data_IF_914460180440
#
_entry.id   IF_914460180440
#
_cell.length_a   1.000
_cell.length_b   1.000
_cell.length_c   1.000
_cell.angle_alpha   90.00
_cell.angle_beta   90.00
_cell.angle_gamma   90.00
#
_symmetry.space_group_name_H-M   'P 1'
#
loop_
_entity.id
_entity.type
_entity.pdbx_description
1 polymer ?
#
# COMPACT_ATOMS: atom_id res chain seq x y z
N UNK A 1 -3.61 -1.63 6.88
CA UNK A 1 -3.43 -1.86 5.11
C UNK A 1 -3.17 -3.12 4.73
N UNK A 2 -2.89 -3.66 3.86
CA UNK A 2 -3.16 -4.86 3.47
C UNK A 2 -2.26 -5.09 2.52
N UNK A 3 -1.56 -5.75 1.81
CA UNK A 3 -0.89 -6.41 0.57
C UNK A 3 -0.94 -7.51 -0.11
N UNK A 4 -2.09 -8.18 -0.25
CA UNK A 4 -2.38 -9.41 -0.48
C UNK A 4 -1.85 -10.22 1.04
N UNK A 5 -1.79 -11.30 0.74
CA UNK A 5 -0.77 -12.16 1.90
C UNK A 5 0.31 -11.80 2.49
N UNK A 6 1.15 -10.80 2.00
CA UNK A 6 2.61 -10.33 1.90
C UNK A 6 2.47 -10.10 3.77
N UNK A 7 3.10 -10.17 4.37
CA UNK A 7 4.19 -10.10 6.02
C UNK A 7 4.58 -8.30 5.84
N UNK A 8 4.37 -7.74 6.06
CA UNK A 8 4.66 -5.79 5.99
C UNK A 8 5.65 -6.11 7.49
N UNK A 9 6.80 -5.45 7.32
CA UNK A 9 8.05 -4.70 8.08
C UNK A 9 7.71 -3.77 8.32
N UNK A 10 7.60 -3.06 9.30
CA UNK A 10 6.62 -3.60 10.73
C UNK A 10 5.51 -4.18 9.90
N UNK A 11 5.44 -5.28 11.65
CA UNK A 11 3.73 -5.48 11.24
C UNK A 11 3.01 -4.08 10.67
N UNK A 12 1.75 -3.65 9.95
CA UNK A 12 0.83 -2.61 9.96
C UNK A 12 0.40 -2.20 11.49
N UNK A 13 0.63 -1.15 11.44
CA UNK A 13 0.90 -0.12 12.64
C UNK A 13 0.10 1.24 12.31
N UNK A 14 -1.21 1.57 12.46
CA UNK A 14 -1.61 2.99 11.92
C UNK A 14 -0.79 4.02 12.48
N UNK A 15 -0.12 4.03 13.28
CA UNK A 15 0.99 5.41 13.65
C UNK A 15 2.41 4.75 13.00
N UNK A 16 2.86 3.88 12.62
CA UNK A 16 3.91 3.68 11.49
C UNK A 16 3.80 4.10 9.65
N UNK A 17 4.62 4.71 8.98
CA UNK A 17 4.66 5.75 7.84
C UNK A 17 4.79 4.65 7.16
N UNK A 18 6.39 3.89 7.61
CA UNK A 18 7.02 2.84 6.57
C UNK A 18 7.05 1.38 6.30
N UNK A 19 7.12 1.11 5.73
CA UNK A 19 7.06 -0.44 5.48
C UNK A 19 7.90 -0.92 4.15
N UNK A 20 7.82 -2.06 4.14
CA UNK A 20 9.08 -3.48 3.28
C UNK A 20 7.70 -4.82 3.76
N UNK A 21 8.40 -5.03 2.14
CA UNK A 21 7.83 -6.67 1.76
C UNK A 21 8.18 -6.97 0.47
N UNK A 22 8.01 -8.30 0.76
CA UNK A 22 8.70 -9.34 -0.59
C UNK A 22 7.71 -10.28 -1.08
N UNK A 23 7.91 -9.96 -2.50
CA UNK A 23 6.66 -11.33 -3.43
C UNK A 23 7.62 -11.55 -4.30
N UNK A 24 7.35 -13.16 -4.92
CA UNK A 24 7.45 -13.41 -5.56
C UNK A 24 6.48 -13.19 -6.67
N UNK A 25 4.96 -12.81 -6.36
CA UNK A 25 3.70 -13.04 -7.42
C UNK A 25 3.62 -12.12 -8.22
N UNK A 26 3.52 -12.15 -9.04
CA UNK A 26 3.52 -11.09 -10.37
C UNK A 26 2.26 -10.07 -9.86
N UNK A 27 1.78 -10.17 -9.25
CA UNK A 27 0.26 -9.07 -8.72
C UNK A 27 -0.34 -9.52 -7.00
N UNK A 28 -0.38 -8.47 -6.02
CA UNK A 28 -1.00 -8.41 -4.82
C UNK A 28 -2.34 -7.57 -5.15
N UNK A 29 -3.38 -8.00 -4.49
CA UNK A 29 -4.29 -7.05 -4.45
C UNK A 29 -4.30 -5.89 -2.92
N UNK A 30 -4.21 -4.65 -3.22
CA UNK A 30 -3.95 -3.66 -1.76
C UNK A 30 -5.43 -3.33 -1.76
N UNK A 31 -5.28 -3.41 -0.06
CA UNK A 31 -6.52 -2.93 0.68
C UNK A 31 -5.67 -2.00 1.63
N UNK A 32 -6.97 -0.98 1.83
CA UNK A 32 -6.37 0.35 2.82
C UNK A 32 -8.18 0.80 3.77
N UNK A 33 -8.12 0.08 4.76
CA UNK A 33 -9.30 0.39 5.78
C UNK A 33 -8.92 1.77 6.37
N UNK A 34 -9.72 2.92 6.12
CA UNK A 34 -9.50 4.39 6.87
C UNK A 34 -10.28 3.70 8.25
N UNK A 35 -9.48 4.75 9.18
CA UNK A 35 -10.46 4.51 10.31
C UNK A 35 -11.62 5.41 10.31
N UNK A 36 -11.52 6.33 9.87
CA UNK A 36 -13.25 6.93 9.50
C UNK A 36 -13.57 6.84 8.65
N UNK A 37 -14.52 6.56 8.05
CA UNK A 37 -15.56 6.10 7.00
C UNK A 37 -15.66 7.15 6.06
N UNK A 38 -15.80 8.01 6.28
CA UNK A 38 -15.73 9.85 5.44
C UNK A 38 -13.98 9.70 4.96
N UNK A 39 -13.06 9.33 5.14
CA UNK A 39 -12.10 9.53 4.99
C UNK A 39 -11.94 8.91 3.26
N UNK A 40 -11.35 9.40 2.67
CA UNK A 40 -11.16 8.89 1.32
C UNK A 40 -9.48 8.60 1.02
N UNK A 41 -9.24 7.30 0.06
CA UNK A 41 -8.07 7.14 0.38
C UNK A 41 -7.57 6.64 -1.93
N UNK A 42 -6.44 7.05 -1.78
CA UNK A 42 -6.04 7.19 -2.89
C UNK A 42 -4.64 6.04 -3.00
N UNK A 43 -4.22 5.07 -3.78
CA UNK A 43 -2.96 4.50 -3.42
C UNK A 43 -2.63 4.33 -5.09
N UNK A 44 -1.24 4.56 -5.09
CA UNK A 44 -0.39 4.56 -5.87
C UNK A 44 0.97 3.57 -6.29
N UNK A 45 0.84 2.70 -6.90
CA UNK A 45 2.27 1.84 -7.06
C UNK A 45 3.11 2.83 -8.17
N UNK A 46 4.06 3.41 -7.67
CA UNK A 46 4.86 4.29 -8.28
C UNK A 46 4.14 5.73 -8.72
N UNK A 47 3.30 5.27 -9.99
CA UNK A 47 2.72 6.60 -10.69
C UNK A 47 1.47 6.42 -11.06
N UNK A 48 1.43 4.37 -11.05
CA UNK A 48 -0.20 4.18 -11.30
C UNK A 48 -1.33 4.29 -10.51
N UNK A 49 -1.94 4.67 -10.59
CA UNK A 49 -3.32 4.38 -10.00
C UNK A 49 -3.69 3.14 -9.81
N UNK A 50 -3.79 2.49 -7.93
CA UNK A 50 -4.69 1.32 -7.81
C UNK A 50 -5.97 1.85 -7.48
N UNK A 51 -7.38 0.90 -7.95
CA UNK A 51 -7.97 1.65 -6.80
C UNK A 51 -8.26 0.26 -5.76
N UNK A 52 -8.69 1.15 -4.66
CA UNK A 52 -8.74 0.65 -3.49
C UNK A 52 -9.76 -1.22 -3.30
N UNK A 53 -8.81 -2.18 -2.77
CA UNK A 53 -9.37 -3.72 -2.93
C UNK A 53 -8.81 -4.25 -4.94
N UNK A 54 -8.38 -3.53 -5.18
CA UNK A 54 -7.52 -4.23 -6.59
C UNK A 54 -5.94 -4.34 -6.65
N UNK A 55 -6.03 -5.43 -7.33
CA UNK A 55 -3.96 -5.80 -7.54
C UNK A 55 -3.38 -4.73 -8.47
N UNK A 56 -2.16 -4.73 -7.61
CA UNK A 56 -1.24 -3.87 -7.93
C UNK A 56 -0.54 -4.90 -9.22
N UNK A 57 0.49 -4.72 -10.41
CA UNK A 57 1.23 -4.84 -10.61
C UNK A 57 2.72 -5.17 -10.38
N UNK A 58 3.69 -5.82 -10.44
CA UNK A 58 4.99 -5.19 -9.68
C UNK A 58 5.50 -5.50 -11.05
N UNK A 59 6.77 -4.49 -10.81
CA UNK A 59 8.30 -4.48 -11.83
C UNK A 59 9.20 -5.70 -10.99
N UNK A 60 9.89 -6.44 -11.52
CA UNK A 60 11.67 -7.09 -10.82
C UNK A 60 11.79 -5.80 -9.66
N UNK A 61 12.42 -6.16 -9.00
CA UNK A 61 12.96 -5.27 -7.71
C UNK A 61 12.38 -4.55 -6.95
N UNK A 62 12.49 -3.30 -6.66
CA UNK A 62 11.33 -2.30 -5.43
C UNK A 62 10.44 -1.71 -6.39
N UNK A 63 9.66 -1.86 -5.57
CA UNK A 63 8.00 -1.33 -5.90
C UNK A 63 7.35 -0.24 -5.19
N UNK A 64 7.15 0.47 -5.20
CA UNK A 64 7.39 1.62 -4.36
C UNK A 64 5.40 2.11 -3.98
N UNK A 65 4.62 1.89 -3.13
CA UNK A 65 3.40 2.26 -2.90
C UNK A 65 2.98 3.02 -2.08
N UNK A 66 2.89 4.43 -2.46
CA UNK A 66 2.48 5.35 -1.66
C UNK A 66 0.24 4.89 -1.26
N UNK A 67 0.21 5.42 -0.18
CA UNK A 67 -1.03 5.11 -0.09
C UNK A 67 -1.21 6.16 0.95
N UNK A 68 -2.24 7.56 0.57
CA UNK A 68 -2.74 8.80 1.52
C UNK A 68 -4.07 8.45 1.86
N UNK A 69 -4.34 9.02 2.90
CA UNK A 69 -5.30 8.74 3.67
C UNK A 69 -6.03 10.25 3.86
N UNK A 70 -7.02 10.87 2.99
CA UNK A 70 -7.20 12.30 3.16
C UNK A 70 -8.96 12.77 3.92
N UNK A 71 -9.01 12.72 5.24
CA UNK A 71 -10.30 13.81 6.11
C UNK A 71 -10.59 14.83 5.72
N UNK A 72 -11.12 15.60 5.43
CA UNK A 72 -11.12 16.76 5.06
C UNK A 72 -9.75 17.48 4.99
N UNK A 73 -8.96 18.11 5.72
CA UNK A 73 -8.00 19.12 5.70
C UNK A 73 -6.87 18.21 6.37
N UNK A 74 -7.07 17.43 7.05
CA UNK A 74 -6.54 16.21 7.58
C UNK A 74 -6.13 14.98 6.54
N UNK A 75 -4.51 14.84 6.44
CA UNK A 75 -3.90 13.67 5.55
C UNK A 75 -3.07 12.70 6.30
N UNK A 76 -2.86 11.38 6.47
CA UNK A 76 -1.86 10.70 6.29
C UNK A 76 -1.79 9.96 5.13
N UNK A 77 -0.20 9.87 4.81
CA UNK A 77 0.70 9.07 3.73
C UNK A 77 1.40 7.69 4.71
N UNK A 78 1.01 6.73 3.88
CA UNK A 78 1.81 5.48 3.94
C UNK A 78 2.77 4.98 2.89
N UNK A 79 4.25 4.71 2.82
CA UNK A 79 4.90 4.10 1.43
C UNK A 79 5.22 2.71 2.12
N UNK A 80 4.92 1.84 1.06
CA UNK A 80 5.02 0.32 1.64
C UNK A 80 6.16 0.00 0.16
N UNK A 81 7.67 -0.18 0.58
CA UNK A 81 7.74 -1.20 -0.91
C UNK A 81 7.68 -2.67 -0.40
N UNK A 82 7.67 -3.07 -1.47
CA UNK A 82 7.29 -4.47 -2.29
C UNK A 82 8.31 -5.17 -3.37
N UNK A 83 9.37 -5.12 -2.90
CA UNK A 83 10.43 -5.69 -3.44
C UNK A 83 10.04 -7.38 -4.00
N UNK A 84 9.92 -7.47 -5.18
CA UNK A 84 9.41 -8.54 -6.26
C UNK A 84 10.89 -9.42 -6.46
N UNK A 85 11.04 -10.40 -6.28
CA UNK A 85 12.19 -11.16 -6.65
C UNK A 85 11.84 -12.50 -7.21
N UNK A 86 12.29 -13.10 -8.39
CA UNK A 86 12.13 -13.90 -9.12
C UNK A 86 12.69 -15.11 -8.62
#
# INVERSE_FOLDING_TARGET
MTIGALTLTPSFDPDATEYTANTTNATNTITATPEDDEATVTILNGETPVSNGAAATWAEGANTVTITVKNGAAQKVYTATVTKST
#
